data_IF_714298073966
#
_entry.id   IF_714298073966
#
_cell.length_a   1.000
_cell.length_b   1.000
_cell.length_c   1.000
_cell.angle_alpha   90.00
_cell.angle_beta   90.00
_cell.angle_gamma   90.00
#
_symmetry.space_group_name_H-M   'P 1'
#
loop_
_entity.id
_entity.type
_entity.pdbx_description
1 polymer ?
#
# COMPACT_ATOMS: atom_id res chain seq x y z
N UNK A 1 10.59 4.77 10.16
CA UNK A 1 11.87 4.28 10.96
C UNK A 1 12.12 3.44 10.32
N UNK A 2 13.52 2.77 10.01
CA UNK A 2 13.40 1.16 9.89
C UNK A 2 13.25 0.18 10.36
N UNK A 3 13.27 0.11 11.86
CA UNK A 3 12.59 -1.14 12.49
C UNK A 3 10.60 -1.26 12.29
N UNK A 4 10.44 0.40 12.05
CA UNK A 4 8.91 0.41 11.52
C UNK A 4 8.67 -0.76 10.60
N UNK A 5 9.36 0.30 9.53
CA UNK A 5 9.53 -0.40 7.71
C UNK A 5 9.34 -1.59 7.94
N UNK A 6 10.84 -2.15 8.37
CA UNK A 6 10.65 -3.66 8.66
C UNK A 6 9.56 -5.01 8.55
N UNK A 7 8.71 -3.94 10.44
CA UNK A 7 7.13 -4.74 10.62
C UNK A 7 6.39 -4.52 9.32
N UNK A 8 6.06 -3.43 8.71
CA UNK A 8 5.09 -3.36 7.65
C UNK A 8 5.41 -3.98 6.71
N UNK A 9 6.54 -4.24 5.99
CA UNK A 9 6.81 -5.07 5.13
C UNK A 9 6.42 -6.42 5.63
N UNK A 10 6.52 -7.07 6.63
CA UNK A 10 5.84 -8.53 7.08
C UNK A 10 4.79 -8.12 7.11
N UNK A 11 3.89 -7.26 7.67
CA UNK A 11 2.32 -7.47 7.61
C UNK A 11 1.91 -6.87 6.43
N UNK A 12 2.05 -6.18 5.56
CA UNK A 12 1.48 -6.04 3.78
C UNK A 12 2.41 -7.59 3.10
N UNK A 13 3.10 -8.45 3.36
CA UNK A 13 3.44 -9.45 2.79
C UNK A 13 2.37 -10.20 3.41
N UNK A 14 2.23 -10.57 4.69
CA UNK A 14 0.99 -11.47 5.26
C UNK A 14 -0.32 -11.01 4.74
N UNK A 15 -0.50 -10.15 4.39
CA UNK A 15 -1.47 -9.49 4.27
C UNK A 15 -2.00 -9.75 2.69
N UNK A 16 -1.28 -9.34 2.17
CA UNK A 16 -1.37 -10.19 0.46
C UNK A 16 -1.57 -11.58 -0.03
N UNK A 17 -0.92 -11.81 1.01
CA UNK A 17 -1.37 -13.72 0.85
C UNK A 17 -2.21 -14.45 1.35
N UNK A 18 -2.90 -13.48 2.01
CA UNK A 18 -4.37 -14.01 3.05
C UNK A 18 -5.51 -13.26 1.82
N UNK A 19 -5.12 -12.12 0.80
CA UNK A 19 -6.00 -10.80 0.50
C UNK A 19 -6.88 -12.16 -0.72
N UNK A 20 -8.54 -11.55 -0.05
CA UNK A 20 -9.35 -11.88 -1.30
C UNK A 20 -9.40 -12.11 -3.08
N UNK A 21 -9.59 -12.82 -4.39
CA UNK A 21 -9.46 -12.72 -5.00
C UNK A 21 -10.24 -11.61 -5.83
N UNK A 22 -9.64 -10.23 -6.55
CA UNK A 22 -10.37 -9.67 -6.81
C UNK A 22 -10.55 -8.49 -6.10
N UNK A 23 -9.78 -8.08 -4.53
CA UNK A 23 -9.57 -7.13 -4.28
C UNK A 23 -8.27 -6.33 -4.49
N UNK A 24 -7.87 -4.85 -3.70
CA UNK A 24 -6.96 -4.10 -3.93
C UNK A 24 -5.95 -4.94 -3.29
N UNK A 25 -5.07 -4.50 -3.76
CA UNK A 25 -3.27 -4.93 -2.89
C UNK A 25 -3.04 -4.02 -2.02
N UNK A 26 -2.15 -4.66 -0.58
CA UNK A 26 -1.77 -3.84 0.10
C UNK A 26 -0.79 -3.42 0.28
N UNK A 27 -0.39 -2.15 -0.02
CA UNK A 27 0.90 -1.00 0.05
C UNK A 27 1.34 -1.02 1.30
N UNK A 28 2.65 -1.23 1.43
CA UNK A 28 3.70 -0.95 2.30
C UNK A 28 3.46 0.77 3.35
N UNK A 29 2.61 2.05 2.26
CA UNK A 29 1.95 2.86 3.01
C UNK A 29 0.85 2.61 3.69
N UNK A 30 0.22 1.41 3.61
CA UNK A 30 -1.14 1.50 4.06
C UNK A 30 -0.72 0.55 5.92
N UNK A 31 0.49 0.78 6.18
CA UNK A 31 0.51 0.17 7.50
C UNK A 31 1.75 1.32 7.88
N UNK A 32 1.81 1.91 7.56
CA UNK A 32 2.97 3.28 7.72
C UNK A 32 2.50 4.82 7.61
N UNK A 33 1.53 4.96 8.46
CA UNK A 33 0.36 6.59 8.32
C UNK A 33 0.68 7.76 7.66
N UNK A 34 2.33 7.41 8.55
CA UNK A 34 3.69 9.13 8.57
C UNK A 34 4.51 8.90 7.66
N UNK A 35 4.46 8.10 6.31
CA UNK A 35 4.88 7.60 5.43
C UNK A 35 4.34 8.45 3.85
N UNK A 36 5.18 9.09 3.42
CA UNK A 36 4.50 9.49 2.20
C UNK A 36 4.39 8.52 0.84
N UNK A 37 2.49 8.46 0.43
CA UNK A 37 2.72 7.63 -0.65
C UNK A 37 2.99 7.85 -2.03
N UNK A 38 3.68 6.90 -2.57
CA UNK A 38 4.08 7.48 -4.01
C UNK A 38 3.41 8.67 -4.38
N UNK A 39 3.60 9.18 -5.36
CA UNK A 39 3.09 10.27 -6.48
C UNK A 39 1.81 9.14 -6.99
N UNK A 40 0.96 9.78 -7.33
CA UNK A 40 0.27 9.39 -8.48
C UNK A 40 0.56 10.10 -9.66
N UNK A 41 0.23 9.30 -11.02
CA UNK A 41 0.34 10.22 -12.22
C UNK A 41 -1.25 11.44 -12.34
N UNK A 42 -1.31 12.73 -13.33
CA UNK A 42 -2.29 13.13 -13.53
C UNK A 42 -3.49 11.61 -13.94
N UNK A 43 -2.99 11.27 -14.51
CA UNK A 43 -3.65 10.04 -15.96
C UNK A 43 -4.42 8.82 -14.72
N UNK A 44 -3.46 8.45 -13.76
CA UNK A 44 -3.70 7.38 -12.43
C UNK A 44 -4.79 8.13 -11.91
N UNK A 45 -4.49 9.24 -11.54
CA UNK A 45 -5.47 10.37 -10.98
C UNK A 45 -6.66 10.44 -11.44
N UNK A 46 -7.10 10.53 -12.77
CA UNK A 46 -8.14 10.83 -13.54
C UNK A 46 -8.97 9.49 -12.88
N UNK A 47 -8.24 8.31 -13.59
CA UNK A 47 -8.97 6.98 -13.72
C UNK A 47 -9.03 6.85 -12.46
N UNK A 48 -9.15 7.46 -11.03
CA UNK A 48 -9.56 6.76 -9.57
C UNK A 48 -10.41 7.81 -9.07
N UNK A 49 -10.93 8.69 -10.07
CA UNK A 49 -12.05 9.86 -9.76
C UNK A 49 -13.11 9.57 -10.77
N UNK A 50 -13.35 8.81 -11.63
CA UNK A 50 -14.73 8.39 -12.81
C UNK A 50 -14.80 7.31 -12.00
#
# INVERSE_FOLDING_TARGET
>A
MRIERAGALIVAQQANMHRKQGTPAFELADFMPHADRPPLTLEAAMESWG
#
